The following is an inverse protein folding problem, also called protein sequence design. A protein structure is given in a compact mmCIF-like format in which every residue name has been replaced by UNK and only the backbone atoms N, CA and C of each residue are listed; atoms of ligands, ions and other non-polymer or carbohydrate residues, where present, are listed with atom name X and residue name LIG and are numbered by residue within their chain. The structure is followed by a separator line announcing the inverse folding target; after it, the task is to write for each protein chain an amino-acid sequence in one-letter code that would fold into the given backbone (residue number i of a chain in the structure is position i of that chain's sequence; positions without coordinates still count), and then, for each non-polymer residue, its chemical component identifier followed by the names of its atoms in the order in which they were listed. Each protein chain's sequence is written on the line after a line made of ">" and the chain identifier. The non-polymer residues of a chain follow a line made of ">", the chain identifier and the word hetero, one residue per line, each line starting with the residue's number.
data_IF_305372937103
#
_entry.id   IF_305372937103
#
_cell.length_a   1.000
_cell.length_b   1.000
_cell.length_c   1.000
_cell.angle_alpha   90.00
_cell.angle_beta   90.00
_cell.angle_gamma   90.00
#
_symmetry.space_group_name_H-M   'P 1'
#
loop_
_entity.id
_entity.type
_entity.pdbx_description
1 polymer ?
#
# COMPACT_ATOMS: atom_id res chain seq x y z
N UNK A 1 -0.81 4.78 -25.13
CA UNK A 1 0.38 4.71 -25.97
C UNK A 1 1.14 3.99 -25.80
N UNK A 2 1.05 3.19 -26.72
CA UNK A 2 2.26 1.93 -27.06
C UNK A 2 3.17 2.54 -27.58
N UNK A 3 4.65 1.86 -26.87
CA UNK A 3 6.16 2.61 -27.75
C UNK A 3 5.87 1.93 -28.95
N UNK A 4 6.47 2.06 -30.04
CA UNK A 4 6.86 1.70 -31.32
C UNK A 4 7.60 1.53 -31.51
N UNK A 5 9.03 0.25 -31.76
CA UNK A 5 10.53 0.40 -31.68
C UNK A 5 10.64 0.81 -33.38
N UNK A 6 9.78 0.77 -34.20
CA UNK A 6 9.99 1.04 -35.48
C UNK A 6 10.16 2.69 -35.89
N UNK A 7 9.51 3.49 -35.01
CA UNK A 7 9.07 4.88 -35.63
C UNK A 7 10.62 5.52 -34.79
N UNK A 8 11.34 5.98 -35.85
CA UNK A 8 12.32 6.40 -35.54
C UNK A 8 12.53 8.37 -34.61
N UNK A 9 11.37 8.75 -35.00
CA UNK A 9 11.24 9.79 -34.67
C UNK A 9 11.02 9.51 -33.28
N UNK A 10 9.87 8.43 -32.51
CA UNK A 10 10.14 8.54 -31.40
C UNK A 10 11.60 7.66 -30.37
N UNK A 11 12.12 6.78 -30.79
CA UNK A 11 13.97 6.85 -30.77
C UNK A 11 14.40 7.79 -30.53
N UNK A 12 14.36 8.71 -31.86
CA UNK A 12 15.76 9.52 -31.61
C UNK A 12 15.08 10.68 -30.16
N UNK A 13 14.02 11.28 -30.23
CA UNK A 13 13.29 11.55 -29.22
C UNK A 13 13.35 11.19 -27.71
N UNK A 14 13.64 9.81 -27.38
CA UNK A 14 13.92 9.56 -26.19
C UNK A 14 15.31 9.09 -26.42
N UNK A 15 16.14 9.34 -27.14
CA UNK A 15 18.04 9.55 -27.11
C UNK A 15 17.87 10.87 -26.64
N UNK A 16 17.44 12.15 -27.48
CA UNK A 16 18.22 13.31 -27.17
C UNK A 16 17.36 13.34 -25.79
N UNK A 17 16.01 12.82 -25.38
CA UNK A 17 15.61 13.12 -23.68
C UNK A 17 16.48 12.18 -22.93
N UNK A 18 17.63 10.91 -22.82
CA UNK A 18 18.21 10.85 -22.06
C UNK A 18 19.46 11.57 -22.42
N UNK A 19 19.93 11.80 -23.29
CA UNK A 19 21.28 12.54 -23.25
C UNK A 19 21.03 14.39 -22.32
N UNK A 20 20.13 14.68 -22.54
CA UNK A 20 19.41 15.61 -21.73
C UNK A 20 19.53 15.44 -20.27
N UNK A 21 18.83 14.11 -20.00
CA UNK A 21 18.81 13.90 -18.86
C UNK A 21 20.62 13.83 -18.10
N UNK A 22 21.14 12.75 -18.92
CA UNK A 22 22.76 12.82 -18.77
C UNK A 22 23.20 13.53 -18.36
N UNK A 23 23.53 15.01 -18.83
CA UNK A 23 23.93 16.11 -19.21
C UNK A 23 23.56 16.63 -17.93
N UNK A 24 22.25 16.93 -17.42
CA UNK A 24 21.77 17.66 -16.48
C UNK A 24 22.00 16.79 -15.06
N UNK A 25 22.36 15.34 -14.98
CA UNK A 25 23.11 14.88 -13.92
C UNK A 25 23.88 15.23 -13.87
N UNK A 26 24.87 15.45 -14.91
CA UNK A 26 26.37 15.79 -14.55
C UNK A 26 26.49 17.41 -14.30
N UNK A 27 25.31 18.25 -14.11
CA UNK A 27 25.19 19.45 -13.77
C UNK A 27 25.38 19.81 -12.17
N UNK A 28 24.17 19.03 -11.63
CA UNK A 28 23.76 18.68 -10.62
C UNK A 28 25.01 18.38 -9.29
N UNK A 29 24.84 19.49 -8.75
CA UNK A 29 25.84 19.77 -7.56
C UNK A 29 25.61 18.54 -6.73
N UNK A 30 26.92 17.29 -6.43
CA UNK A 30 26.98 15.97 -6.33
C UNK A 30 26.07 15.69 -5.17
N UNK A 31 24.43 15.56 -5.67
CA UNK A 31 23.79 15.84 -3.81
C UNK A 31 23.31 14.98 -3.03
N UNK A 32 24.39 13.40 -3.37
CA UNK A 32 23.95 12.73 -3.17
C UNK A 32 25.42 11.66 -2.46
N UNK A 33 25.24 10.78 -1.16
CA UNK A 33 26.57 9.66 -0.34
C UNK A 33 26.42 8.70 -1.26
N UNK A 34 26.08 8.49 -2.70
CA UNK A 34 25.64 7.30 -3.17
C UNK A 34 27.32 7.33 -4.12
N UNK A 35 27.81 5.78 -3.63
CA UNK A 35 28.98 5.83 -3.76
C UNK A 35 29.33 5.32 -5.82
N UNK A 36 28.51 4.97 -6.04
CA UNK A 36 28.20 4.35 -7.51
C UNK A 36 26.80 5.05 -8.39
N UNK A 37 26.86 5.29 -9.07
CA UNK A 37 25.94 5.91 -10.19
C UNK A 37 26.05 4.78 -11.61
N UNK A 38 27.09 3.60 -11.93
CA UNK A 38 26.81 2.88 -12.82
C UNK A 38 25.63 1.70 -12.23
N UNK A 39 24.15 1.80 -12.06
CA UNK A 39 23.51 0.74 -11.80
C UNK A 39 23.50 -0.59 -12.83
N UNK A 40 23.77 -0.17 -14.61
CA UNK A 40 24.16 -1.27 -15.27
C UNK A 40 24.82 -2.18 -15.04
N UNK A 41 25.81 -1.98 -14.32
CA UNK A 41 27.11 -2.87 -13.62
C UNK A 41 26.86 -3.80 -12.59
N UNK A 42 25.34 -3.21 -11.92
CA UNK A 42 25.40 -4.00 -10.77
C UNK A 42 24.48 -5.46 -10.60
N UNK A 43 25.47 -6.33 -10.23
CA UNK A 43 24.84 -7.70 -10.05
C UNK A 43 23.84 -8.04 -9.57
N UNK A 44 22.95 -8.99 -10.72
CA UNK A 44 21.36 -9.05 -10.67
C UNK A 44 21.80 -10.30 -9.73
N UNK A 45 20.65 -10.32 -8.55
CA UNK A 45 20.83 -11.39 -8.09
C UNK A 45 18.97 -11.99 -8.52
N UNK A 46 18.62 -13.39 -8.95
CA UNK A 46 17.39 -13.92 -8.75
C UNK A 46 17.41 -14.92 -7.83
N UNK A 47 15.94 -14.28 -6.91
CA UNK A 47 15.80 -15.35 -5.75
C UNK A 47 15.01 -16.44 -5.96
N UNK A 48 14.88 -17.28 -5.76
CA UNK A 48 14.08 -18.47 -6.34
C UNK A 48 13.40 -19.22 -4.16
N UNK A 49 12.34 -20.39 -4.43
CA UNK A 49 11.93 -20.69 -3.76
C UNK A 49 11.45 -19.72 -2.63
N UNK A 50 10.85 -18.46 -2.78
CA UNK A 50 9.99 -17.22 -2.79
C UNK A 50 8.57 -17.70 -2.88
N UNK A 51 7.66 -17.63 -1.78
CA UNK A 51 6.10 -17.97 -1.95
C UNK A 51 5.26 -16.97 -3.13
N UNK A 52 5.43 -17.85 -4.14
CA UNK A 52 4.62 -17.24 -5.37
C UNK A 52 2.90 -17.07 -5.16
N UNK A 53 2.49 -15.62 -5.79
CA UNK A 53 1.21 -15.60 -6.09
C UNK A 53 0.34 -16.79 -6.84
N UNK A 54 -0.39 -16.88 -6.83
CA UNK A 54 -1.38 -18.00 -7.84
C UNK A 54 -3.09 -17.30 -8.26
N UNK A 55 -3.02 -16.17 -7.77
CA UNK A 55 -4.03 -15.55 -8.24
C UNK A 55 -3.87 -13.70 -9.12
N UNK A 56 -4.63 -12.91 -9.51
CA UNK A 56 -4.70 -12.37 -10.76
C UNK A 56 -4.68 -10.56 -9.46
N UNK A 57 -4.88 -11.06 -8.58
CA UNK A 57 -5.36 -9.51 -7.71
C UNK A 57 -4.60 -9.10 -6.44
N UNK A 58 -3.86 -9.85 -6.34
CA UNK A 58 -2.86 -10.13 -4.67
C UNK A 58 -1.21 -9.14 -4.72
N UNK A 59 -0.83 -9.12 -5.94
CA UNK A 59 1.08 -8.95 -6.32
C UNK A 59 1.45 -7.76 -5.55
N UNK A 60 0.37 -6.62 -5.59
CA UNK A 60 0.85 -5.56 -4.46
C UNK A 60 1.06 -6.04 -2.93
N UNK A 61 0.06 -6.89 -2.44
CA UNK A 61 0.61 -7.43 -0.91
C UNK A 61 1.39 -8.80 -0.91
N UNK A 62 1.58 -8.96 -1.78
CA UNK A 62 3.41 -10.14 -1.96
C UNK A 62 4.43 -8.73 -1.88
N UNK A 63 3.89 -7.88 -3.02
CA UNK A 63 5.10 -6.87 -2.63
C UNK A 63 5.62 -6.69 -1.53
N UNK A 64 4.64 -5.75 -0.82
CA UNK A 64 4.36 -5.65 0.39
C UNK A 64 4.83 -6.02 1.45
N UNK A 65 4.59 -7.41 1.18
CA UNK A 65 5.11 -8.76 2.19
C UNK A 65 7.01 -8.90 2.54
N UNK A 66 6.99 -8.82 0.96
CA UNK A 66 8.35 -8.88 0.37
C UNK A 66 9.28 -8.03 1.37
N UNK A 67 9.02 -6.52 0.70
CA UNK A 67 9.80 -5.52 1.39
C UNK A 67 9.76 -6.03 2.78
N UNK A 68 8.68 -5.96 3.53
CA UNK A 68 8.39 -5.68 4.89
C UNK A 68 9.69 -6.97 5.76
N UNK A 69 9.52 -8.03 5.15
CA UNK A 69 9.94 -9.46 5.47
C UNK A 69 11.29 -9.30 4.73
N UNK A 70 12.14 -8.66 4.26
CA UNK A 70 13.31 -8.69 3.79
C UNK A 70 14.19 -8.12 4.53
N UNK A 71 15.75 -9.04 4.71
CA UNK A 71 16.90 -8.91 5.55
C UNK A 71 17.81 -8.04 4.57
N UNK A 72 17.99 -8.15 3.49
CA UNK A 72 18.95 -7.74 2.29
C UNK A 72 19.47 -8.96 1.40
N UNK A 73 19.10 -10.37 1.95
CA UNK A 73 19.49 -11.25 1.54
C UNK A 73 18.55 -12.33 1.35
N UNK A 74 17.75 -12.41 1.90
CA UNK A 74 16.56 -13.75 2.51
C UNK A 74 15.41 -12.67 3.10
N UNK A 75 14.07 -13.77 3.26
CA UNK A 75 13.28 -13.15 4.02
C UNK A 75 13.47 -13.56 5.60
N UNK A 76 13.34 -13.21 6.26
CA UNK A 76 12.64 -13.37 7.45
C UNK A 76 12.14 -14.34 7.90
N UNK A 77 11.17 -14.55 7.69
CA UNK A 77 10.44 -15.40 7.76
C UNK A 77 9.42 -15.41 6.24
N UNK A 78 8.75 -16.73 6.00
CA UNK A 78 7.66 -17.20 5.25
C UNK A 78 6.48 -17.23 5.14
N UNK A 79 5.63 -16.72 4.50
CA UNK A 79 4.14 -16.47 4.51
C UNK A 79 3.39 -17.45 3.57
N UNK A 80 2.33 -17.61 3.30
CA UNK A 80 1.13 -18.52 2.99
C UNK A 80 0.16 -17.52 2.18
N UNK A 81 -0.72 -17.43 0.94
CA UNK A 81 -1.47 -17.13 0.61
C UNK A 81 -2.89 -16.64 1.40
N UNK A 82 -3.21 -17.39 2.83
CA UNK A 82 -3.83 -17.36 3.67
C UNK A 82 -3.31 -16.09 4.67
N UNK A 83 -2.02 -15.94 4.73
CA UNK A 83 -2.00 -14.97 5.59
C UNK A 83 -1.73 -13.87 4.54
N UNK A 84 -1.47 -13.90 3.61
CA UNK A 84 -1.73 -12.87 2.30
C UNK A 84 -3.55 -11.99 2.37
N UNK A 85 -4.45 -12.71 2.92
CA UNK A 85 -5.88 -12.34 2.49
C UNK A 85 -6.14 -12.19 4.02
N UNK A 86 -5.44 -12.33 5.10
CA UNK A 86 -5.53 -12.10 6.56
C UNK A 86 -4.93 -10.21 6.76
N UNK A 87 -3.57 -10.68 5.95
CA UNK A 87 -2.69 -8.95 5.25
C UNK A 87 -3.57 -7.94 4.83
N UNK A 88 -4.12 -8.27 3.50
CA UNK A 88 -5.14 -7.57 3.15
C UNK A 88 -6.07 -6.47 3.90
N UNK A 89 -7.52 -7.47 4.69
CA UNK A 89 -7.96 -6.59 5.76
C UNK A 89 -7.21 -5.86 6.76
N UNK A 90 -5.99 -6.44 7.14
CA UNK A 90 -5.11 -5.82 8.29
C UNK A 90 -4.89 -4.65 7.57
N UNK A 91 -4.16 -4.85 6.25
CA UNK A 91 -3.94 -3.34 5.65
C UNK A 91 -5.05 -2.03 5.63
N UNK A 92 -5.69 -2.48 5.07
CA UNK A 92 -7.17 -1.95 4.94
C UNK A 92 -7.44 -1.32 6.24
N UNK A 93 -7.40 -2.09 7.81
CA UNK A 93 -7.86 -1.57 8.61
C UNK A 93 -6.92 -0.70 9.60
N UNK A 94 -5.02 -0.64 9.29
CA UNK A 94 -4.39 -0.17 9.64
C UNK A 94 -4.47 1.55 8.77
N UNK A 95 -4.30 1.13 7.78
CA UNK A 95 -4.87 2.49 6.67
C UNK A 95 -5.85 3.57 7.43
N UNK A 96 -7.02 2.76 7.56
CA UNK A 96 -8.34 3.48 8.08
C UNK A 96 -8.09 4.10 9.54
N UNK A 97 -7.52 3.16 10.40
CA UNK A 97 -7.23 4.23 12.01
C UNK A 97 -5.77 4.48 12.09
N UNK A 98 -4.97 4.72 11.36
CA UNK A 98 -3.75 5.71 11.11
C UNK A 98 -3.92 6.79 11.29
N UNK A 99 -3.45 7.41 12.41
CA UNK A 99 -3.34 8.53 12.77
C UNK A 99 -3.03 9.90 11.65
N UNK A 100 -2.09 9.52 10.71
CA UNK A 100 -2.03 10.21 9.08
C UNK A 100 -2.76 10.76 8.67
N UNK A 101 -4.27 9.22 8.66
CA UNK A 101 -5.57 9.48 7.85
C UNK A 101 -6.17 10.82 8.39
N UNK A 102 -5.91 11.84 7.70
CA UNK A 102 -6.77 13.34 7.86
C UNK A 102 -8.16 13.20 8.48
N UNK A 103 -8.94 12.41 7.52
CA UNK A 103 -10.46 12.49 6.85
C UNK A 103 -10.64 11.59 8.36
N UNK A 104 -9.98 10.86 9.04
CA UNK A 104 -10.27 10.39 10.35
C UNK A 104 -10.83 11.71 11.36
N UNK A 105 -9.62 12.39 11.54
CA UNK A 105 -9.64 13.91 12.41
C UNK A 105 -11.10 14.55 12.27
N UNK A 106 -11.52 14.25 11.31
CA UNK A 106 -12.91 15.38 10.82
C UNK A 106 -14.12 14.30 11.34
N UNK A 107 -13.99 12.96 10.96
CA UNK A 107 -14.92 12.00 11.76
C UNK A 107 -15.12 12.22 13.43
N UNK A 108 -14.31 12.65 14.24
CA UNK A 108 -14.48 12.42 15.39
C UNK A 108 -14.74 13.73 15.96
N UNK A 109 -16.20 13.93 16.67
CA UNK A 109 -17.16 14.83 17.16
C UNK A 109 -16.08 14.63 18.64
N UNK A 110 -15.50 15.80 19.45
CA UNK A 110 -14.96 15.39 19.96
C UNK A 110 -15.48 15.41 21.29
N UNK A 111 -15.06 14.45 21.90
CA UNK A 111 -15.27 13.22 22.79
C UNK A 111 -15.03 14.30 24.58
N UNK A 112 -14.13 15.59 24.24
CA UNK A 112 -13.69 16.05 25.40
C UNK A 112 -14.32 16.92 26.12
N UNK A 113 -15.96 16.44 26.26
CA UNK A 113 -17.22 17.37 27.23
C UNK A 113 -17.82 16.15 27.86
N UNK A 114 -17.77 16.79 29.72
CA UNK A 114 -18.21 16.73 30.43
C UNK A 114 -17.92 14.85 30.77
N UNK A 115 -17.22 14.53 31.62
CA UNK A 115 -17.41 13.69 32.88
C UNK A 115 -17.37 15.20 33.76
N UNK A 116 -18.57 15.36 34.39
CA UNK A 116 -19.22 16.23 35.27
C UNK A 116 -19.79 15.17 36.66
N UNK A 117 -19.06 14.67 37.55
CA UNK A 117 -19.44 14.06 38.60
C UNK A 117 -20.75 14.93 39.01
N UNK A 118 -22.29 14.28 38.57
CA UNK A 118 -23.26 14.89 39.66
C UNK A 118 -24.53 14.16 38.63
N UNK A 119 -25.60 13.60 39.46
CA UNK A 119 -26.50 13.21 39.37
C UNK A 119 -27.14 11.81 38.86
N UNK A 120 -28.04 11.11 39.34
CA UNK A 120 -29.04 9.58 39.39
C UNK A 120 -29.77 10.27 38.36
N UNK A 121 -30.40 9.78 37.04
CA UNK A 121 -31.79 9.58 36.74
C UNK A 121 -31.96 8.72 36.14
N UNK A 122 -32.45 7.44 36.27
CA UNK A 122 -32.80 6.06 35.38
C UNK A 122 -33.81 6.68 34.07
N UNK A 123 -33.33 6.46 33.07
CA UNK A 123 -34.52 6.32 31.65
C UNK A 123 -33.88 5.24 30.90
N UNK A 124 -34.16 3.78 30.93
CA UNK A 124 -34.11 2.84 30.22
C UNK A 124 -35.29 3.28 29.03
N UNK A 125 -34.76 2.92 27.97
CA UNK A 125 -35.38 2.85 26.64
C UNK A 125 -34.99 1.31 26.13
N UNK A 126 -36.02 0.99 25.78
CA UNK A 126 -36.78 -0.44 24.76
C UNK A 126 -35.97 -0.20 23.52
N UNK A 127 -35.38 -1.30 22.92
CA UNK A 127 -35.57 -1.80 21.89
C UNK A 127 -36.64 -2.33 21.46
N UNK A 128 -37.21 -1.79 20.47
CA UNK A 128 -38.71 -2.44 18.89
C UNK A 128 -37.56 -2.99 18.06
N UNK A 129 -37.74 -4.36 18.29
CA UNK A 129 -37.40 -5.10 17.13
C UNK A 129 -38.36 -5.23 16.28
N UNK A 130 -38.63 -4.87 15.23
CA UNK A 130 -39.54 -5.49 13.85
C UNK A 130 -39.04 -6.12 12.99
N UNK A 131 -39.32 -7.44 13.19
CA UNK A 131 -38.99 -8.68 12.52
C UNK A 131 -40.80 -8.88 11.47
N UNK A 132 -40.24 -8.89 10.55
CA UNK A 132 -41.28 -8.94 9.33
C UNK A 132 -41.29 -10.14 8.49
N UNK A 133 -41.99 -11.37 8.69
CA UNK A 133 -41.57 -12.59 8.10
C UNK A 133 -42.82 -13.08 6.63
N UNK A 134 -42.00 -12.80 5.57
CA UNK A 134 -43.36 -12.86 4.17
C UNK A 134 -42.91 -14.40 3.74
N UNK A 135 -43.77 -15.53 4.54
CA UNK A 135 -43.93 -16.57 3.76
C UNK A 135 -45.22 -16.31 2.81
N UNK A 136 -44.79 -16.74 1.29
CA UNK A 136 -46.33 -16.77 0.99
C UNK A 136 -46.11 -18.00 -0.22
N UNK A 137 -46.71 -19.13 0.19
CA UNK A 137 -47.16 -20.54 -0.55
C UNK A 137 -48.27 -20.23 -1.11
N UNK A 138 -47.85 -20.59 -2.83
CA UNK A 138 -49.02 -21.36 -3.76
C UNK A 138 -47.66 -22.02 -5.40
#
# INVERSE_FOLDING_TARGET
>A
MFFDPTNTLQLEAITVWFQEAEERIKQLPNPTNWPDFNVASWNKKTIKGLPTQKDGSSCGLYLLKYIMLWTGSKLSKTFSKKDIDMYRRQLAHDILNSDRNSLRKNQQPDQTKAISEDGVSTKKRKRSRTSTRNISTQ
#
